data_IF_230581640292
#
_entry.id   IF_230581640292
#
_cell.length_a   1.000
_cell.length_b   1.000
_cell.length_c   1.000
_cell.angle_alpha   90.00
_cell.angle_beta   90.00
_cell.angle_gamma   90.00
#
_symmetry.space_group_name_H-M   'P 1'
#
loop_
_entity.id
_entity.type
_entity.pdbx_description
1 polymer ?
#
# COMPACT_ATOMS: atom_id res chain seq x y z
N UNK A 1 -5.93 -13.35 4.25
CA UNK A 1 -6.81 -11.99 3.82
C UNK A 1 -6.05 -10.89 4.39
N UNK A 2 -5.68 -9.74 3.48
CA UNK A 2 -5.27 -8.59 4.14
C UNK A 2 -5.99 -7.72 2.56
N UNK A 3 -5.96 -6.29 3.14
CA UNK A 3 -5.67 -4.96 2.34
C UNK A 3 -4.80 -4.69 2.27
N UNK A 4 -4.29 -4.35 0.64
CA UNK A 4 -2.63 -3.51 0.36
C UNK A 4 -3.26 -2.10 -0.05
N UNK A 5 -2.04 -1.03 -0.06
CA UNK A 5 -2.77 -0.02 -0.60
C UNK A 5 -1.27 0.35 -1.07
N UNK A 6 -1.24 1.07 -2.64
CA UNK A 6 -0.38 1.11 -3.45
C UNK A 6 0.01 2.23 -3.76
N UNK A 7 1.30 3.10 -3.49
CA UNK A 7 1.43 4.03 -4.39
C UNK A 7 2.77 4.83 -5.29
N UNK A 8 2.80 5.53 -5.48
CA UNK A 8 4.35 5.84 -7.35
C UNK A 8 4.80 6.67 -6.33
N UNK A 9 5.67 6.68 -6.10
CA UNK A 9 7.00 7.88 -5.24
C UNK A 9 7.57 8.53 -6.39
N UNK A 10 8.32 9.61 -6.67
CA UNK A 10 8.47 10.54 -7.45
C UNK A 10 9.71 10.04 -8.22
N UNK A 11 10.38 9.00 -8.11
CA UNK A 11 11.34 8.30 -8.83
C UNK A 11 10.72 7.05 -9.27
N UNK A 12 9.38 7.12 -9.91
CA UNK A 12 8.87 6.16 -10.15
C UNK A 12 8.50 4.77 -9.36
N UNK A 13 9.18 4.87 -8.14
CA UNK A 13 9.25 3.10 -7.50
C UNK A 13 7.39 2.93 -7.43
N UNK A 14 6.96 1.76 -7.27
CA UNK A 14 5.76 0.81 -6.84
C UNK A 14 5.64 1.10 -5.68
N UNK A 15 5.49 1.04 -4.41
CA UNK A 15 5.70 1.15 -3.19
C UNK A 15 4.29 0.16 -2.86
N UNK A 16 4.24 -0.65 -1.93
CA UNK A 16 3.46 -1.14 -1.10
C UNK A 16 2.92 -1.57 -0.02
N UNK A 17 2.19 -0.81 0.58
CA UNK A 17 1.80 -0.76 2.38
C UNK A 17 1.10 -1.32 2.68
N UNK A 18 0.83 -1.68 3.79
CA UNK A 18 0.21 -2.92 4.30
C UNK A 18 0.81 -3.81 5.21
N UNK A 19 0.02 -5.29 5.45
CA UNK A 19 -1.50 -6.05 5.08
C UNK A 19 -1.92 -4.74 6.26
N UNK A 20 -3.27 -4.58 5.49
CA UNK A 20 -4.31 -4.08 6.66
C UNK A 20 -5.43 -4.55 7.20
N UNK A 21 -6.04 -4.67 8.06
CA UNK A 21 -7.49 -5.61 8.45
C UNK A 21 -8.23 -4.99 8.01
N UNK A 22 -8.77 -3.70 7.31
CA UNK A 22 -10.00 -3.32 6.83
C UNK A 22 -9.46 -2.23 5.53
N UNK A 23 -10.28 -2.45 4.94
CA UNK A 23 -10.47 -1.29 3.82
C UNK A 23 -10.23 0.21 3.98
N UNK A 24 -11.06 0.63 4.62
CA UNK A 24 -11.23 1.98 5.52
C UNK A 24 -9.92 1.79 5.80
N UNK A 25 -8.96 1.69 6.61
CA UNK A 25 -7.76 1.50 7.37
C UNK A 25 -6.81 2.11 5.88
N UNK A 26 -6.89 1.64 5.28
CA UNK A 26 -5.64 1.04 3.82
C UNK A 26 -6.18 2.70 2.52
N UNK A 27 -7.55 2.80 2.78
CA UNK A 27 -7.94 4.07 2.31
C UNK A 27 -7.60 5.56 2.60
N UNK A 28 -7.72 5.59 4.35
CA UNK A 28 -7.59 6.42 5.42
C UNK A 28 -5.85 6.70 5.37
N UNK A 29 -5.17 5.72 5.01
CA UNK A 29 -3.36 6.04 4.18
C UNK A 29 -3.13 6.33 3.24
N UNK A 30 -4.32 5.45 2.39
CA UNK A 30 -3.91 6.06 0.85
C UNK A 30 -3.87 7.57 0.40
N UNK A 31 -4.78 8.11 0.96
CA UNK A 31 -5.05 9.68 1.30
C UNK A 31 -4.32 10.18 1.45
N UNK A 32 -3.02 10.68 2.35
CA UNK A 32 -2.04 10.58 2.71
C UNK A 32 -0.90 10.95 1.51
N UNK A 33 -0.93 10.06 0.48
CA UNK A 33 -0.31 9.82 -0.45
C UNK A 33 -0.89 10.35 -1.75
N UNK A 34 -2.34 10.83 -2.04
CA UNK A 34 -3.11 10.79 -3.07
C UNK A 34 -2.51 11.66 -4.26
N UNK A 35 -1.97 12.82 -3.76
CA UNK A 35 -0.58 13.55 -4.48
C UNK A 35 -0.04 12.68 -5.37
N UNK A 36 0.47 11.18 -4.73
CA UNK A 36 1.70 9.77 -5.93
C UNK A 36 0.49 8.77 -6.25
N UNK A 37 -0.87 9.27 -6.98
CA UNK A 37 -1.71 7.94 -7.73
C UNK A 37 -1.91 7.17 -6.57
N UNK A 38 -1.93 7.43 -5.48
CA UNK A 38 -2.55 6.26 -4.54
C UNK A 38 -3.38 5.27 -4.73
N UNK A 39 -3.73 4.09 -4.80
CA UNK A 39 -4.78 3.10 -5.06
C UNK A 39 -4.67 2.00 -3.93
N UNK A 40 -5.76 1.85 -3.79
CA UNK A 40 -5.92 0.94 -2.73
C UNK A 40 -6.25 -1.26 -3.69
N UNK A 41 -6.28 -1.63 -3.01
CA UNK A 41 -6.57 -3.26 -3.50
C UNK A 41 -8.25 -2.98 -3.83
N UNK A 42 -8.46 -3.65 -5.05
CA UNK A 42 -10.05 -3.52 -5.13
C UNK A 42 -10.66 -4.53 -4.38
N UNK A 43 -10.13 -5.73 -3.79
CA UNK A 43 -10.19 -6.94 -3.17
C UNK A 43 -9.29 -7.02 -1.95
N UNK A 44 -9.62 -7.61 -0.86
CA UNK A 44 -8.67 -8.09 -0.12
C UNK A 44 -7.81 -9.36 -0.93
N UNK A 45 -6.32 -9.32 -0.65
CA UNK A 45 -5.39 -10.06 -0.89
C UNK A 45 -5.68 -11.17 -0.22
N UNK A 46 -5.02 -12.18 -0.87
CA UNK A 46 -3.76 -12.82 0.10
C UNK A 46 -2.60 -12.67 0.07
N UNK A 47 -1.95 -12.75 1.79
CA UNK A 47 -0.66 -12.07 1.29
C UNK A 47 0.42 -13.48 1.46
N UNK A 48 0.95 -13.80 0.19
CA UNK A 48 2.09 -14.67 0.57
C UNK A 48 3.15 -14.86 1.38
N UNK A 49 3.42 -15.88 1.99
CA UNK A 49 4.68 -16.09 2.53
C UNK A 49 6.06 -15.16 2.21
N UNK A 50 5.91 -14.52 0.94
CA UNK A 50 7.48 -14.19 0.68
C UNK A 50 7.49 -12.55 0.25
N UNK A 51 5.94 -12.40 0.52
CA UNK A 51 5.41 -11.25 0.16
C UNK A 51 6.18 -9.88 1.41
N UNK A 52 7.12 -9.12 0.41
CA UNK A 52 7.94 -7.95 1.13
C UNK A 52 7.12 -6.36 0.94
N UNK A 53 6.56 -6.21 2.05
CA UNK A 53 6.52 -5.23 2.39
C UNK A 53 7.32 -3.78 1.87
N UNK A 54 7.01 -3.00 1.18
CA UNK A 54 8.50 -1.95 1.10
C UNK A 54 8.71 -1.25 2.17
N UNK A 55 9.51 -1.74 3.12
CA UNK A 55 10.35 -0.84 4.24
C UNK A 55 11.10 0.24 3.50
N UNK A 56 10.63 1.28 3.56
CA UNK A 56 10.85 2.97 3.07
C UNK A 56 11.96 2.92 4.19
N UNK A 57 12.73 2.98 3.25
CA UNK A 57 14.31 2.93 3.70
C UNK A 57 13.92 5.05 4.56
N UNK A 58 13.18 5.29 5.35
CA UNK A 58 13.02 6.76 5.32
C UNK A 58 14.64 7.44 5.92
N UNK A 59 14.57 7.87 4.93
CA UNK A 59 16.10 8.82 4.96
C UNK A 59 15.54 10.31 4.82
#
# INVERSE_FOLDING_TARGET
MAWIYRYIRADREEIDMGPYVSREEADKTSQQHASFGAIVSEAPIEVPDDYRLYKGEYD
#
